data_IF_731540867718
#
_entry.id   IF_731540867718
#
_cell.length_a   1.000
_cell.length_b   1.000
_cell.length_c   1.000
_cell.angle_alpha   90.00
_cell.angle_beta   90.00
_cell.angle_gamma   90.00
#
_symmetry.space_group_name_H-M   'P 1'
#
loop_
_entity.id
_entity.type
_entity.pdbx_description
1 polymer ?
#
# COMPACT_ATOMS: atom_id res chain seq x y z
N UNK A 1 -10.53 -4.84 -13.45
CA UNK A 1 -10.75 -6.23 -12.33
C UNK A 1 -11.16 -5.90 -11.17
N UNK A 2 -12.49 -7.17 -10.15
CA UNK A 2 -13.05 -6.17 -9.62
C UNK A 2 -12.30 -6.94 -8.13
N UNK A 3 -11.93 -6.21 -7.13
CA UNK A 3 -11.17 -6.60 -6.12
C UNK A 3 -12.28 -7.21 -5.41
N UNK A 4 -11.81 -8.82 -4.00
CA UNK A 4 -12.88 -8.82 -3.23
C UNK A 4 -12.08 -8.81 -1.60
N UNK A 5 -12.85 -8.71 -0.76
CA UNK A 5 -12.52 -9.10 0.57
C UNK A 5 -12.95 -9.08 1.55
N UNK A 6 -13.27 -10.23 2.55
CA UNK A 6 -14.31 -10.59 3.14
C UNK A 6 -14.19 -9.64 4.23
N UNK A 7 -15.62 -9.73 5.10
CA UNK A 7 -15.61 -8.70 6.44
C UNK A 7 -16.39 -9.49 7.03
N UNK A 8 -16.01 -9.92 8.20
CA UNK A 8 -16.97 -10.96 9.27
C UNK A 8 -17.53 -10.37 10.99
N UNK A 9 -18.86 -10.51 11.11
CA UNK A 9 -18.92 -10.05 12.26
C UNK A 9 -18.86 -10.81 13.31
N UNK A 10 -17.89 -10.09 14.67
CA UNK A 10 -16.94 -10.65 16.09
C UNK A 10 -18.17 -11.82 16.70
N UNK A 11 -19.46 -10.60 16.81
CA UNK A 11 -20.48 -11.18 18.00
C UNK A 11 -21.29 -12.29 17.44
N UNK A 12 -21.54 -12.61 15.88
CA UNK A 12 -22.72 -13.65 15.15
C UNK A 12 -21.98 -14.20 13.74
N UNK A 13 -20.36 -13.96 13.92
CA UNK A 13 -19.85 -14.65 12.46
C UNK A 13 -21.02 -16.02 11.59
N UNK A 14 -21.50 -16.82 12.31
CA UNK A 14 -21.93 -17.26 11.65
C UNK A 14 -23.37 -17.18 10.71
N UNK A 15 -23.88 -16.08 11.32
CA UNK A 15 -24.81 -15.35 10.19
C UNK A 15 -24.46 -14.01 9.41
N UNK A 16 -23.10 -13.29 10.04
CA UNK A 16 -22.98 -12.04 9.64
C UNK A 16 -21.37 -12.09 9.02
N UNK A 17 -21.74 -12.64 7.49
CA UNK A 17 -20.12 -12.05 6.86
C UNK A 17 -20.50 -11.57 5.73
N UNK A 18 -19.95 -10.37 5.05
CA UNK A 18 -19.74 -9.68 3.71
C UNK A 18 -18.90 -9.81 2.85
N UNK A 19 -18.82 -10.33 1.67
CA UNK A 19 -18.37 -10.01 0.84
C UNK A 19 -18.11 -8.59 0.24
N UNK A 20 -17.21 -8.03 0.21
CA UNK A 20 -16.77 -6.56 -0.28
C UNK A 20 -16.25 -6.78 -1.60
N UNK A 21 -17.39 -6.26 -2.37
CA UNK A 21 -16.59 -6.43 -4.31
C UNK A 21 -16.32 -4.67 -4.02
N UNK A 22 -15.11 -4.17 -4.97
CA UNK A 22 -14.59 -2.90 -5.15
C UNK A 22 -13.69 -2.58 -6.44
N UNK A 23 -13.17 -1.71 -6.46
CA UNK A 23 -12.41 -1.47 -7.98
C UNK A 23 -11.38 -2.05 -8.05
N UNK A 24 -10.45 -1.67 -7.02
CA UNK A 24 -9.43 -2.05 -6.62
C UNK A 24 -9.16 -2.37 -5.24
N UNK A 25 -7.95 -2.77 -5.09
CA UNK A 25 -7.59 -3.42 -3.70
C UNK A 25 -7.24 -2.37 -2.50
N UNK A 26 -7.10 -0.46 -2.92
CA UNK A 26 -6.62 0.24 -2.30
C UNK A 26 -8.35 0.93 -1.66
N UNK A 27 -9.30 0.95 -2.81
CA UNK A 27 -10.37 0.98 -2.21
C UNK A 27 -10.90 0.70 -0.84
N UNK A 28 -10.31 -0.80 -0.50
CA UNK A 28 -10.36 -1.47 0.45
C UNK A 28 -10.30 -0.81 2.11
N UNK A 29 -8.74 -0.62 1.48
CA UNK A 29 -7.66 0.02 2.63
C UNK A 29 -8.22 1.52 3.38
N UNK A 30 -8.66 2.34 1.85
CA UNK A 30 -9.42 3.48 2.27
C UNK A 30 -10.62 3.41 3.25
N UNK A 31 -11.21 2.21 2.73
CA UNK A 31 -12.59 2.25 3.32
C UNK A 31 -12.14 1.77 5.11
N UNK A 32 -11.12 0.69 4.73
CA UNK A 32 -10.92 0.81 6.54
C UNK A 32 -10.39 1.44 7.38
N UNK A 33 -9.77 2.14 6.53
CA UNK A 33 -8.97 3.43 7.32
C UNK A 33 -10.32 4.65 7.93
N UNK A 34 -11.14 4.59 6.99
CA UNK A 34 -12.82 5.09 7.44
C UNK A 34 -13.30 4.72 8.70
N UNK A 35 -13.21 3.31 8.40
CA UNK A 35 -14.09 2.05 9.38
C UNK A 35 -13.39 2.35 10.77
N UNK A 36 -11.98 1.96 10.53
CA UNK A 36 -11.51 2.26 11.64
C UNK A 36 -11.13 3.34 12.82
N UNK A 37 -11.29 4.71 11.75
CA UNK A 37 -10.86 6.05 12.30
C UNK A 37 -12.72 6.20 13.29
N UNK A 38 -13.22 5.12 13.58
CA UNK A 38 -14.82 5.46 14.40
C UNK A 38 -15.06 4.78 15.04
N UNK A 39 -14.15 3.47 15.20
CA UNK A 39 -14.40 2.34 15.92
C UNK A 39 -13.18 1.53 16.42
N UNK A 40 -11.85 1.90 16.02
CA UNK A 40 -10.57 1.09 15.99
C UNK A 40 -10.54 0.08 17.08
N UNK A 41 -11.20 0.63 17.97
CA UNK A 41 -11.64 -1.34 18.89
C UNK A 41 -12.20 -2.44 18.13
N UNK A 42 -12.80 -2.12 17.49
CA UNK A 42 -14.19 -3.07 16.72
C UNK A 42 -14.29 -3.03 15.24
N UNK A 43 -12.89 -2.31 14.59
CA UNK A 43 -13.00 -2.98 13.37
C UNK A 43 -11.89 -3.25 12.84
N UNK A 44 -11.21 -4.80 12.73
CA UNK A 44 -9.72 -5.07 12.87
C UNK A 44 -9.41 -5.44 11.19
N UNK A 45 -8.34 -5.25 10.98
CA UNK A 45 -7.74 -5.73 10.01
C UNK A 45 -7.15 -7.07 9.91
N UNK A 46 -7.32 -8.24 9.68
CA UNK A 46 -6.52 -9.34 10.05
C UNK A 46 -5.67 -9.90 8.76
N UNK A 47 -5.91 -9.69 7.86
CA UNK A 47 -5.39 -9.92 6.22
C UNK A 47 -5.55 -8.58 5.25
N UNK A 48 -4.59 -8.64 4.37
CA UNK A 48 -5.00 -7.54 3.25
C UNK A 48 -6.36 -7.65 2.65
N UNK A 49 -7.38 -8.44 2.74
CA UNK A 49 -8.52 -8.96 2.09
C UNK A 49 -9.29 -9.41 2.95
N UNK A 50 -8.55 -9.65 4.39
CA UNK A 50 -9.71 -10.17 5.68
C UNK A 50 -9.85 -9.43 6.89
N UNK A 51 -11.17 -8.56 7.20
CA UNK A 51 -11.73 -8.19 8.49
C UNK A 51 -12.23 -8.45 9.15
N UNK A 52 -12.16 -8.29 10.28
CA UNK A 52 -13.73 -7.93 10.98
C UNK A 52 -13.85 -7.23 11.82
N UNK A 53 -15.16 -7.20 11.99
CA UNK A 53 -15.93 -5.43 12.92
C UNK A 53 -16.76 -6.89 14.05
N UNK A 54 -17.26 -5.98 15.11
CA UNK A 54 -17.42 -6.02 16.50
C UNK A 54 -18.16 -5.31 17.22
N UNK A 55 -19.05 -4.20 16.10
CA UNK A 55 -19.81 -2.53 16.98
C UNK A 55 -21.13 -2.93 16.14
N UNK A 56 -22.19 -2.44 16.91
CA UNK A 56 -23.59 -2.91 16.76
C UNK A 56 -24.12 -1.84 15.47
N UNK A 57 -23.19 -1.41 14.60
CA UNK A 57 -23.29 -0.63 13.40
C UNK A 57 -22.97 -1.71 12.37
N UNK A 58 -24.01 -1.55 11.09
CA UNK A 58 -24.49 -2.54 10.20
C UNK A 58 -23.29 -2.15 9.16
N UNK A 59 -22.84 -2.65 8.42
CA UNK A 59 -20.98 -3.04 8.09
C UNK A 59 -21.56 -2.17 6.94
N UNK A 60 -22.24 -1.98 6.39
CA UNK A 60 -22.35 -0.53 5.12
C UNK A 60 -22.16 0.75 5.62
N UNK A 61 -22.33 0.65 6.91
CA UNK A 61 -22.01 2.11 7.46
C UNK A 61 -21.17 2.56 8.48
N UNK A 62 -20.28 1.48 8.38
CA UNK A 62 -19.07 1.94 8.99
C UNK A 62 -17.42 2.87 7.99
N UNK A 63 -18.41 2.65 6.53
CA UNK A 63 -17.61 3.89 5.64
C UNK A 63 -18.58 4.29 4.72
N UNK A 64 -19.59 5.44 5.10
CA UNK A 64 -20.22 5.61 4.62
C UNK A 64 -19.84 6.57 2.87
N UNK A 65 -19.01 7.09 3.37
CA UNK A 65 -17.69 7.52 2.13
C UNK A 65 -17.69 6.54 1.05
N UNK A 66 -17.78 5.31 1.00
CA UNK A 66 -17.63 4.31 0.36
C UNK A 66 -18.68 3.42 0.03
N UNK A 67 -20.00 4.26 0.10
CA UNK A 67 -21.07 3.38 -0.44
C UNK A 67 -21.11 3.23 -1.90
N UNK A 68 -20.93 4.75 -2.71
CA UNK A 68 -20.90 4.15 -3.84
C UNK A 68 -19.66 3.95 -4.60
N UNK A 69 -19.02 2.49 -4.23
CA UNK A 69 -17.26 2.57 -4.33
C UNK A 69 -17.40 0.85 -3.75
N UNK A 70 -18.00 0.53 -2.87
CA UNK A 70 -18.15 -0.83 -2.37
C UNK A 70 -19.87 -1.38 -2.16
N UNK A 71 -20.02 -2.30 -2.81
CA UNK A 71 -20.87 -3.24 -2.78
C UNK A 71 -20.84 -4.92 -2.02
N UNK A 72 -21.80 -4.18 -0.66
CA UNK A 72 -21.79 -5.74 0.22
C UNK A 72 -22.88 -7.02 -0.21
N UNK A 73 -22.06 -7.78 -0.07
CA UNK A 73 -23.20 -9.02 0.19
C UNK A 73 -23.08 -9.84 1.28
N UNK A 74 -24.05 -9.84 1.60
CA UNK A 74 -24.99 -10.71 2.58
C UNK A 74 -24.16 -12.13 1.99
N UNK A 75 -23.16 -12.70 2.88
CA UNK A 75 -23.10 -14.23 2.56
C UNK A 75 -23.96 -15.00 2.95
N UNK A 76 -24.60 -16.48 2.46
CA UNK A 76 -25.00 -17.18 3.24
C UNK A 76 -24.45 -17.92 4.79
N UNK A 77 -25.43 -18.32 5.68
CA UNK A 77 -24.76 -19.16 6.85
C UNK A 77 -23.69 -19.94 7.12
N UNK A 78 -23.18 -20.14 8.11
CA UNK A 78 -21.50 -21.26 7.85
C UNK A 78 -22.13 -22.42 7.62
N UNK A 79 -23.34 -22.80 7.69
CA UNK A 79 -23.50 -24.30 7.66
C UNK A 79 -24.34 -24.52 6.17
N UNK A 80 -24.32 -23.13 5.61
CA UNK A 80 -24.44 -23.58 3.94
C UNK A 80 -23.31 -24.31 3.43
N UNK A 81 -23.94 -24.82 2.16
CA UNK A 81 -22.89 -25.76 1.35
C UNK A 81 -22.53 -25.32 0.30
N UNK A 82 -22.66 -23.60 0.44
CA UNK A 82 -21.69 -22.84 -0.58
C UNK A 82 -21.20 -21.78 -0.03
N UNK A 83 -19.62 -21.78 -0.21
CA UNK A 83 -18.73 -20.91 -0.05
C UNK A 83 -18.32 -20.25 -0.90
N UNK A 84 -18.54 -18.56 -1.25
CA UNK A 84 -17.99 -17.96 -2.50
C UNK A 84 -16.66 -17.96 -1.90
N UNK A 85 -15.50 -18.94 -3.21
CA UNK A 85 -14.47 -18.80 -3.75
C UNK A 85 -14.11 -17.44 -4.72
N UNK A 86 -13.17 -16.47 -3.96
CA UNK A 86 -12.83 -15.88 -5.20
C UNK A 86 -11.13 -16.21 -5.11
N UNK A 87 -11.00 -15.69 -6.65
CA UNK A 87 -9.41 -15.90 -7.18
C UNK A 87 -8.96 -14.70 -7.19
N UNK A 88 -7.59 -14.34 -6.68
CA UNK A 88 -7.36 -12.87 -6.63
C UNK A 88 -6.05 -13.03 -6.41
N UNK A 89 -5.27 -11.62 -6.97
CA UNK A 89 -3.78 -11.83 -6.79
C UNK A 89 -3.03 -11.77 -5.54
N UNK A 90 -2.38 -12.35 -5.36
CA UNK A 90 -1.44 -11.51 -4.00
C UNK A 90 -1.20 -10.45 -3.79
N UNK A 91 -1.14 -9.87 -2.83
CA UNK A 91 -0.84 -8.67 -2.31
C UNK A 91 0.03 -8.23 -1.22
N UNK A 92 1.32 -7.33 -1.60
CA UNK A 92 1.61 -6.96 -0.44
C UNK A 92 1.01 -6.25 1.11
N UNK A 93 0.92 -6.81 2.39
CA UNK A 93 0.80 -6.22 3.40
C UNK A 93 1.55 -4.81 3.46
N UNK A 94 0.69 -3.51 3.29
CA UNK A 94 1.74 -2.31 2.84
C UNK A 94 1.22 -1.41 3.86
N UNK A 95 1.62 -1.47 5.48
CA UNK A 95 2.04 -0.99 6.43
C UNK A 95 3.08 0.02 6.71
N UNK A 96 2.16 1.51 7.63
CA UNK A 96 3.76 2.23 8.26
C UNK A 96 4.31 1.56 8.97
N UNK A 97 5.93 1.64 9.35
CA UNK A 97 6.75 1.46 9.79
C UNK A 97 7.41 0.17 9.38
N UNK A 98 6.95 -0.32 8.46
CA UNK A 98 7.54 -1.81 7.96
C UNK A 98 8.65 -1.53 6.47
N UNK A 99 9.09 -1.99 6.36
CA UNK A 99 10.07 -2.15 5.16
C UNK A 99 9.74 -3.06 4.13
N UNK A 100 9.88 -2.65 2.95
CA UNK A 100 9.66 -3.38 1.54
C UNK A 100 11.20 -3.05 0.29
N UNK A 101 11.12 -3.87 -0.58
CA UNK A 101 11.34 -3.60 -1.76
C UNK A 101 10.58 -2.78 -2.12
N UNK A 102 11.12 -1.67 -3.13
CA UNK A 102 10.38 -1.27 -4.51
C UNK A 102 10.41 -1.98 -5.81
N UNK A 103 9.33 -2.52 -6.76
CA UNK A 103 9.84 -2.86 -7.61
C UNK A 103 8.57 -2.32 -8.79
N UNK A 104 9.49 -2.15 -9.59
CA UNK A 104 8.65 -1.62 -11.10
C UNK A 104 7.44 -2.90 -11.58
N UNK A 105 6.19 -2.15 -11.82
CA UNK A 105 5.02 -3.45 -12.00
C UNK A 105 5.14 -3.59 -13.54
N UNK A 106 5.85 -2.97 -14.68
CA UNK A 106 5.72 -3.03 -16.24
C UNK A 106 7.09 -4.06 -16.37
N UNK A 107 8.26 -3.68 -15.30
CA UNK A 107 9.33 -5.17 -15.89
C UNK A 107 9.78 -5.42 -13.66
N UNK A 108 9.04 -6.68 -13.68
CA UNK A 108 9.43 -7.17 -12.38
C UNK A 108 10.55 -7.59 -12.03
N UNK A 109 11.37 -7.82 -13.19
CA UNK A 109 12.79 -7.96 -12.46
C UNK A 109 14.04 -6.66 -12.25
N UNK A 110 13.50 -5.49 -12.17
CA UNK A 110 13.77 -4.03 -11.80
C UNK A 110 13.11 -3.86 -10.60
N UNK A 111 14.27 -3.51 -9.50
CA UNK A 111 14.01 -2.57 -8.64
C UNK A 111 14.79 -1.29 -8.17
N UNK A 112 14.07 -0.26 -6.85
CA UNK A 112 15.12 0.43 -6.50
C UNK A 112 16.23 -0.21 -5.46
N UNK A 113 17.57 0.45 -6.31
CA UNK A 113 18.86 0.33 -5.81
C UNK A 113 19.11 1.67 -5.35
N UNK A 114 19.70 1.64 -4.09
CA UNK A 114 20.50 3.08 -3.86
C UNK A 114 22.27 2.48 -4.21
N UNK A 115 22.44 3.18 -4.86
CA UNK A 115 24.04 2.95 -5.40
C UNK A 115 24.68 3.78 -4.38
N UNK A 116 26.29 3.67 -3.94
CA UNK A 116 27.06 3.92 -3.33
C UNK A 116 27.86 5.82 -3.05
N UNK A 117 26.75 6.37 -4.42
CA UNK A 117 26.74 8.05 -4.45
C UNK A 117 25.53 8.52 -3.84
N UNK A 118 24.58 7.54 -3.24
CA UNK A 118 23.40 7.63 -2.76
C UNK A 118 22.20 8.03 -3.97
N UNK A 119 22.59 8.38 -5.26
CA UNK A 119 21.45 7.89 -6.36
C UNK A 119 20.48 6.64 -6.06
N UNK A 120 19.80 6.69 -6.54
CA UNK A 120 18.70 5.58 -6.89
C UNK A 120 18.33 5.22 -8.07
N UNK A 121 18.75 3.53 -8.40
CA UNK A 121 18.52 3.25 -9.92
C UNK A 121 17.67 2.17 -9.59
N UNK A 122 16.74 2.32 -11.02
CA UNK A 122 16.08 1.14 -11.16
C UNK A 122 17.08 -0.28 -11.97
N UNK A 123 17.18 -0.81 -11.36
CA UNK A 123 18.31 -2.28 -11.73
C UNK A 123 17.59 -4.04 -11.65
N UNK A 124 18.34 -4.69 -12.05
CA UNK A 124 18.02 -6.01 -11.95
C UNK A 124 19.00 -6.81 -11.35
N UNK A 125 20.22 -5.90 -10.86
CA UNK A 125 21.68 -6.09 -10.60
C UNK A 125 21.34 -5.89 -8.65
N UNK A 126 20.92 -5.61 -8.43
CA UNK A 126 20.64 -5.27 -7.00
C UNK A 126 19.19 -4.85 -6.03
N UNK A 127 19.21 -4.50 -5.21
CA UNK A 127 17.65 -4.17 -4.68
C UNK A 127 18.18 -3.59 -3.19
N UNK A 128 17.29 -2.35 -3.04
CA UNK A 128 17.68 -1.93 -1.41
C UNK A 128 16.11 -1.82 -0.76
N UNK A 129 16.20 -2.54 0.47
CA UNK A 129 15.11 -2.43 1.44
C UNK A 129 14.79 -0.74 1.65
N UNK A 130 13.69 -0.17 1.94
CA UNK A 130 12.97 0.86 1.96
C UNK A 130 11.95 0.57 3.56
N UNK A 131 12.10 1.67 4.24
CA UNK A 131 11.51 1.57 5.61
C UNK A 131 10.40 2.80 5.06
N UNK A 132 9.40 2.39 5.08
CA UNK A 132 8.01 3.72 4.61
C UNK A 132 7.22 4.24 5.99
N UNK A 133 7.33 5.11 6.46
CA UNK A 133 6.56 5.78 7.23
C UNK A 133 5.65 6.79 6.95
N UNK A 134 3.95 7.11 7.19
CA UNK A 134 3.53 7.76 7.47
C UNK A 134 3.90 9.26 8.01
N UNK A 135 3.79 10.20 7.44
CA UNK A 135 4.23 12.04 7.97
C UNK A 135 3.13 12.62 8.52
N UNK A 136 2.93 12.00 9.98
CA UNK A 136 1.66 12.99 10.55
C UNK A 136 2.13 12.98 12.24
N UNK A 137 1.68 14.11 12.70
CA UNK A 137 2.01 15.21 13.98
C UNK A 137 1.88 13.54 15.35
N UNK A 138 1.13 12.32 14.98
CA UNK A 138 0.86 11.21 16.08
C UNK A 138 1.67 10.16 14.87
N UNK A 139 2.71 9.21 15.41
CA UNK A 139 3.41 8.40 14.79
C UNK A 139 2.20 7.13 14.90
N UNK A 140 1.55 6.55 13.52
CA UNK A 140 0.56 6.11 13.15
C UNK A 140 1.47 4.37 12.89
N UNK A 141 2.21 3.52 13.51
CA UNK A 141 2.32 2.79 13.25
C UNK A 141 1.89 1.26 12.76
N UNK A 142 2.23 0.87 12.04
CA UNK A 142 1.31 -0.22 11.35
C UNK A 142 0.18 0.13 10.90
N UNK A 143 -0.01 1.23 11.07
CA UNK A 143 -1.71 1.56 10.15
C UNK A 143 -1.18 1.56 8.78
N UNK A 144 -2.27 0.46 7.71
CA UNK A 144 -1.94 1.01 6.14
C UNK A 144 -1.99 1.85 5.60
N UNK A 145 -1.08 1.93 4.52
CA UNK A 145 -0.79 3.08 3.69
C UNK A 145 -1.62 3.04 2.79
N UNK A 146 -2.53 4.23 2.51
CA UNK A 146 -3.00 4.63 1.41
C UNK A 146 -2.63 5.74 0.70
N UNK A 147 -3.37 6.10 -0.96
CA UNK A 147 -3.04 6.90 -2.02
C UNK A 147 -2.73 8.43 -1.45
N UNK A 148 -3.34 8.59 -0.36
CA UNK A 148 -3.41 10.14 0.01
C UNK A 148 -2.43 10.42 1.52
N UNK A 149 -1.97 9.46 2.07
CA UNK A 149 -1.07 9.93 3.19
C UNK A 149 0.20 10.23 2.58
N UNK A 150 0.92 11.53 3.02
CA UNK A 150 2.08 11.92 2.97
C UNK A 150 3.08 10.57 3.48
N UNK A 151 4.20 10.15 2.93
CA UNK A 151 5.31 9.43 3.62
C UNK A 151 6.74 9.89 3.76
N UNK A 152 7.66 9.45 4.44
CA UNK A 152 9.06 9.43 4.39
C UNK A 152 9.25 7.62 3.67
N UNK A 153 10.15 7.33 3.13
CA UNK A 153 11.28 6.57 2.58
C UNK A 153 12.34 6.50 3.17
N UNK A 154 12.88 5.47 3.90
CA UNK A 154 14.17 5.63 4.36
C UNK A 154 15.22 4.22 3.86
N UNK A 155 16.10 4.73 3.68
CA UNK A 155 16.82 3.02 3.06
C UNK A 155 17.48 2.36 4.31
N UNK A 156 17.26 1.12 4.49
CA UNK A 156 17.71 -0.06 5.58
C UNK A 156 19.06 -0.11 5.31
N UNK A 157 19.58 -0.26 6.51
CA UNK A 157 21.17 -0.72 6.58
C UNK A 157 22.18 0.68 6.40
N UNK A 158 21.58 1.53 6.15
CA UNK A 158 23.04 3.00 6.35
C UNK A 158 23.09 3.39 7.76
N UNK A 159 24.50 3.64 8.04
CA UNK A 159 24.50 4.13 9.64
C UNK A 159 23.46 5.27 10.12
N UNK A 160 23.74 6.01 9.27
CA UNK A 160 22.88 7.21 9.28
C UNK A 160 21.46 7.15 8.80
N UNK A 161 20.27 7.58 9.16
CA UNK A 161 18.98 7.36 8.41
C UNK A 161 19.30 8.35 7.32
N UNK A 162 18.88 7.95 6.13
CA UNK A 162 18.83 8.36 4.75
C UNK A 162 17.68 8.61 4.58
N UNK A 163 17.16 9.28 3.98
CA UNK A 163 15.54 9.61 2.94
C UNK A 163 15.47 9.35 1.75
N UNK A 164 14.83 8.92 1.24
CA UNK A 164 14.56 9.17 -0.39
C UNK A 164 14.60 10.49 -0.39
N UNK A 165 14.87 11.34 -1.27
CA UNK A 165 14.57 12.92 -1.66
C UNK A 165 14.79 12.89 -3.40
N UNK A 166 14.67 14.50 -3.83
CA UNK A 166 14.77 14.46 -5.24
C UNK A 166 15.59 15.50 -5.44
N UNK A 167 16.90 15.63 -5.82
CA UNK A 167 17.92 16.13 -6.03
C UNK A 167 17.45 17.63 -7.19
N UNK A 168 17.97 18.62 -6.95
CA UNK A 168 17.41 19.83 -7.99
C UNK A 168 17.46 19.30 -9.76
N UNK A 169 18.12 18.20 -10.17
CA UNK A 169 17.90 17.84 -11.10
C UNK A 169 16.57 17.48 -11.46
N UNK A 170 15.62 17.04 -10.32
CA UNK A 170 14.76 15.79 -10.24
C UNK A 170 15.19 14.19 -10.17
N UNK A 171 16.33 13.83 -9.75
CA UNK A 171 16.91 12.54 -9.49
C UNK A 171 16.57 12.21 -8.13
N UNK A 172 15.88 10.74 -7.49
CA UNK A 172 15.57 10.48 -6.16
C UNK A 172 17.53 9.79 -5.95
N UNK A 173 17.59 10.42 -5.04
CA UNK A 173 19.04 10.62 -4.39
C UNK A 173 18.59 10.34 -2.46
N UNK A 174 19.04 9.47 -1.68
CA UNK A 174 19.68 9.32 -0.48
C UNK A 174 20.39 10.54 0.36
N UNK A 175 19.37 11.53 0.72
CA UNK A 175 19.59 12.76 1.60
C UNK A 175 18.86 12.91 3.11
N UNK A 176 19.75 13.48 3.71
CA UNK A 176 19.61 13.77 5.26
C UNK A 176 18.28 14.31 5.17
N UNK A 177 17.61 14.75 4.75
CA UNK A 177 16.22 15.05 4.83
C UNK A 177 14.82 14.39 4.12
N UNK A 178 14.05 14.19 4.58
CA UNK A 178 12.70 13.41 3.67
C UNK A 178 12.33 14.61 2.86
N UNK A 179 11.69 14.47 1.51
CA UNK A 179 11.09 14.88 1.25
C UNK A 179 9.58 14.63 1.30
N UNK A 180 8.68 15.67 1.23
CA UNK A 180 7.47 15.34 1.56
C UNK A 180 7.04 14.76 -0.04
N UNK A 181 6.43 13.48 -0.16
CA UNK A 181 5.82 12.87 -1.20
C UNK A 181 4.60 12.11 -0.89
N UNK A 182 3.07 11.88 -1.73
CA UNK A 182 2.51 11.12 -1.31
C UNK A 182 2.57 9.59 -1.49
N UNK A 183 2.15 8.53 -0.69
CA UNK A 183 2.36 7.45 -1.45
C UNK A 183 2.20 6.88 -2.72
N UNK A 184 0.91 7.61 -3.31
CA UNK A 184 0.40 7.29 -4.58
C UNK A 184 1.40 7.85 -5.70
N UNK A 185 2.24 8.60 -5.21
CA UNK A 185 3.34 8.66 -5.86
C UNK A 185 4.10 8.22 -6.91
N UNK A 186 4.37 6.54 -6.17
CA UNK A 186 5.06 5.37 -6.44
C UNK A 186 4.11 4.90 -7.52
N UNK A 187 2.71 5.34 -8.12
CA UNK A 187 2.09 4.72 -9.06
C UNK A 187 2.27 5.68 -10.51
N UNK A 188 2.95 6.95 -10.31
CA UNK A 188 2.54 7.76 -11.25
C UNK A 188 3.62 9.03 -11.52
N UNK A 189 4.44 8.98 -10.63
CA UNK A 189 5.31 10.01 -10.35
C UNK A 189 6.85 10.08 -10.26
N UNK A 190 7.28 8.58 -10.31
CA UNK A 190 8.79 8.09 -10.72
C UNK A 190 8.63 7.52 -12.26
N UNK A 191 9.77 7.96 -12.90
CA UNK A 191 10.32 7.44 -14.09
C UNK A 191 11.77 6.77 -13.92
N UNK A 192 11.94 5.47 -14.61
CA UNK A 192 13.56 4.95 -14.76
C UNK A 192 13.48 5.16 -16.09
N UNK A 193 14.68 6.38 -15.93
CA UNK A 193 15.01 6.81 -17.20
C UNK A 193 17.02 6.95 -17.36
N UNK A 194 17.40 6.83 -18.68
CA UNK A 194 18.67 7.04 -19.08
C UNK A 194 19.37 5.79 -18.52
N UNK A 195 18.66 4.78 -19.45
CA UNK A 195 20.06 3.42 -19.87
C UNK A 195 21.20 3.14 -19.83
N UNK A 196 21.98 2.70 -19.01
CA UNK A 196 23.15 2.34 -18.74
C UNK A 196 23.90 1.47 -19.58
N UNK A 197 24.57 1.15 -19.94
CA UNK A 197 25.43 -0.13 -20.52
C UNK A 197 25.11 -1.26 -20.06
N UNK A 198 24.71 -1.56 -18.49
CA UNK A 198 24.91 -2.51 -17.41
C UNK A 198 23.05 -2.39 -17.50
N UNK A 199 22.29 -1.89 -17.90
CA UNK A 199 20.36 -2.06 -17.93
C UNK A 199 20.41 -1.49 -16.42
N UNK A 200 20.90 -0.40 -16.24
CA UNK A 200 20.24 0.45 -14.78
C UNK A 200 19.98 1.38 -15.37
N UNK A 201 18.78 2.21 -15.00
CA UNK A 201 18.31 3.16 -15.29
C UNK A 201 17.60 4.27 -14.15
N UNK A 202 18.85 5.32 -14.08
CA UNK A 202 17.91 6.25 -13.32
C UNK A 202 16.75 6.54 -12.69
N UNK A 203 16.11 6.94 -11.34
CA UNK A 203 14.91 6.66 -11.13
C UNK A 203 14.69 8.45 -11.33
N UNK A 204 13.85 8.81 -11.77
CA UNK A 204 13.50 10.32 -11.71
C UNK A 204 12.05 10.96 -11.40
N UNK A 205 11.82 11.98 -10.50
CA UNK A 205 10.80 12.12 -10.21
C UNK A 205 9.98 12.80 -11.55
N UNK A 206 8.89 12.94 -12.03
CA UNK A 206 8.29 13.40 -13.15
C UNK A 206 6.47 13.72 -12.57
N UNK A 207 6.15 14.50 -13.11
CA UNK A 207 4.76 14.88 -13.12
C UNK A 207 3.58 14.06 -13.59
N UNK A 208 3.10 13.01 -13.10
CA UNK A 208 1.81 12.27 -13.67
C UNK A 208 2.49 11.51 -14.92
N UNK A 209 3.21 11.74 -15.69
CA UNK A 209 4.21 10.51 -16.58
C UNK A 209 4.97 9.84 -16.16
N UNK A 210 4.96 8.88 -14.56
CA UNK A 210 5.98 7.94 -14.36
C UNK A 210 5.35 6.45 -14.74
N UNK A 211 6.04 5.72 -14.34
CA UNK A 211 5.71 4.08 -14.16
C UNK A 211 4.68 3.63 -12.93
N UNK A 212 4.23 2.61 -12.75
CA UNK A 212 4.15 2.21 -12.09
C UNK A 212 4.67 1.28 -10.85
N UNK A 213 5.27 1.88 -9.74
CA UNK A 213 6.43 0.87 -8.53
C UNK A 213 5.34 0.70 -7.88
N UNK A 214 5.81 -0.57 -7.33
CA UNK A 214 4.98 -1.37 -6.18
C UNK A 214 6.29 -1.77 -5.01
N UNK A 215 5.54 -2.40 -4.17
CA UNK A 215 6.09 -2.65 -2.97
C UNK A 215 5.50 -3.94 -2.45
N UNK A 216 6.93 -4.54 -1.93
CA UNK A 216 6.98 -5.68 -1.97
C UNK A 216 8.19 -6.00 -1.13
N UNK A 217 8.25 -7.34 -0.01
CA UNK A 217 8.49 -7.75 1.13
C UNK A 217 10.31 -8.68 0.40
#
# INVERSE_FOLDING_TARGET
MVYYALLKYETSEPHYRYLLAAPNAETIDEWWREASSKDAEKVHRLAPDYYSWGSGVQAYNLGPSFMNKIMYTLLHDRDARIMSTFNQPERTDVVSGESYYIRSKSNPELYWYAGGNGQIWATNQGRTRFIFRIDAEEEKNRTVLIGKDYISIVAVGEKNQKYVSVSDNGELVLGGHSCRMYYNDLKRNFLAQGETSNGSALVTKVDGHGEEWELVK
#
